data_IF_761022274826
#
_entry.id   IF_761022274826
#
_cell.length_a   1.000
_cell.length_b   1.000
_cell.length_c   1.000
_cell.angle_alpha   90.00
_cell.angle_beta   90.00
_cell.angle_gamma   90.00
#
_symmetry.space_group_name_H-M   'P 1'
#
loop_
_entity.id
_entity.type
_entity.pdbx_description
1 polymer ?
#
# COMPACT_ATOMS: atom_id res chain seq x y z
N UNK A 1 16.83 8.31 25.88
CA UNK A 1 15.97 7.42 26.33
C UNK A 1 14.49 7.75 25.38
N UNK A 2 14.42 6.80 24.86
CA UNK A 2 13.08 6.82 23.84
C UNK A 2 11.88 6.74 24.54
N UNK A 3 11.17 7.77 24.85
CA UNK A 3 9.93 6.94 25.67
C UNK A 3 8.68 6.36 24.34
N UNK A 4 9.10 5.08 25.02
CA UNK A 4 7.78 4.36 24.61
C UNK A 4 6.65 5.01 24.40
N UNK A 5 6.18 4.80 23.55
CA UNK A 5 4.19 5.41 23.29
C UNK A 5 3.62 4.37 23.92
N UNK A 6 3.77 4.44 25.24
CA UNK A 6 3.21 3.76 25.87
C UNK A 6 1.35 3.93 25.69
N UNK A 7 0.63 3.12 25.29
CA UNK A 7 -0.51 2.59 25.77
C UNK A 7 -1.69 3.03 26.00
N UNK A 8 -3.02 2.60 25.31
CA UNK A 8 -4.51 2.69 26.37
C UNK A 8 -5.18 1.40 26.04
N UNK A 9 -4.37 0.50 25.97
CA UNK A 9 -4.84 -1.16 25.75
C UNK A 9 -4.28 -1.88 26.62
N UNK A 10 -4.30 -2.51 27.22
CA UNK A 10 -3.21 -4.09 27.98
C UNK A 10 -3.03 -4.33 26.27
N UNK A 11 -1.67 -5.16 26.10
CA UNK A 11 -1.43 -5.95 24.56
C UNK A 11 -2.27 -7.24 24.96
N UNK A 12 -2.78 -7.82 25.61
CA UNK A 12 -3.97 -9.19 25.65
C UNK A 12 -5.15 -8.86 25.60
N UNK A 13 -5.61 -7.65 25.74
CA UNK A 13 -6.97 -7.21 25.08
C UNK A 13 -7.21 -7.12 23.32
N UNK A 14 -5.80 -6.96 23.41
CA UNK A 14 -5.87 -6.93 21.81
C UNK A 14 -5.69 -7.92 20.70
N UNK A 15 -4.78 -9.10 21.39
CA UNK A 15 -4.41 -10.20 21.13
C UNK A 15 -5.83 -10.91 21.18
N UNK A 16 -6.19 -10.95 22.36
CA UNK A 16 -7.58 -11.56 22.73
C UNK A 16 -8.82 -11.16 21.30
N UNK A 17 -8.96 -10.20 21.38
CA UNK A 17 -9.74 -9.18 20.08
C UNK A 17 -9.06 -9.94 18.61
N UNK A 18 -7.74 -9.45 18.13
CA UNK A 18 -7.57 -10.49 16.94
C UNK A 18 -7.79 -11.40 16.66
N UNK A 19 -7.33 -12.49 18.02
CA UNK A 19 -7.79 -14.35 17.41
C UNK A 19 -9.45 -14.10 17.95
N UNK A 20 -10.29 -13.46 18.60
CA UNK A 20 -11.54 -13.66 18.60
C UNK A 20 -12.38 -13.35 16.98
N UNK A 21 -12.14 -12.46 16.63
CA UNK A 21 -12.46 -11.48 15.21
C UNK A 21 -11.93 -12.20 14.10
N UNK A 22 -10.74 -12.23 13.95
CA UNK A 22 -10.08 -12.29 12.82
C UNK A 22 -10.26 -12.08 11.60
N UNK A 23 -10.99 -10.48 11.49
CA UNK A 23 -11.49 -9.78 10.39
C UNK A 23 -10.09 -8.53 10.42
N UNK A 24 -9.53 -8.94 10.82
CA UNK A 24 -8.22 -7.39 9.90
C UNK A 24 -8.23 -6.99 8.67
N UNK A 25 -8.39 -5.92 8.86
CA UNK A 25 -7.34 -4.95 7.04
C UNK A 25 -6.14 -4.39 7.47
N UNK A 26 -5.27 -5.58 6.89
CA UNK A 26 -3.82 -5.04 6.96
C UNK A 26 -3.33 -4.25 5.55
N UNK A 27 -2.98 -3.14 6.41
CA UNK A 27 -2.75 -1.89 5.12
C UNK A 27 -1.16 -2.10 4.96
N UNK A 28 -0.30 -1.91 4.15
CA UNK A 28 1.07 -2.14 3.87
C UNK A 28 1.57 -1.14 3.49
N UNK A 29 2.44 -0.08 3.66
CA UNK A 29 3.05 0.70 2.94
C UNK A 29 4.38 0.67 2.77
N UNK A 30 4.75 2.22 1.90
CA UNK A 30 6.57 2.06 1.02
C UNK A 30 7.30 1.77 2.61
N UNK A 31 7.45 1.95 3.18
CA UNK A 31 8.76 1.61 4.02
C UNK A 31 8.61 -0.07 4.16
N UNK A 32 8.07 -0.68 3.99
CA UNK A 32 8.33 -2.19 3.88
C UNK A 32 9.17 -2.68 3.10
N UNK A 33 9.30 -1.54 1.67
CA UNK A 33 10.34 -2.08 0.72
C UNK A 33 11.15 -0.75 0.80
N UNK A 34 12.63 -1.09 1.52
CA UNK A 34 13.19 -0.57 1.72
C UNK A 34 14.03 -0.26 0.34
N UNK A 35 13.77 0.87 -0.27
CA UNK A 35 14.08 1.31 -1.45
C UNK A 35 14.96 2.17 -1.29
N UNK A 36 15.95 1.86 -2.02
CA UNK A 36 17.36 2.59 -2.56
C UNK A 36 17.21 3.33 -3.10
N UNK A 37 15.70 4.27 -3.43
CA UNK A 37 15.55 5.50 -4.53
C UNK A 37 15.58 6.53 -3.96
N UNK A 38 16.71 7.62 -4.41
CA UNK A 38 16.05 8.89 -4.69
C UNK A 38 16.00 9.10 -6.40
N UNK A 39 14.69 9.53 -6.11
CA UNK A 39 14.14 9.87 -7.49
C UNK A 39 13.58 11.61 -7.20
N UNK A 40 14.12 11.58 -7.62
CA UNK A 40 14.30 13.46 -7.40
C UNK A 40 12.68 13.34 -7.93
N UNK A 41 12.15 14.07 -6.70
CA UNK A 41 10.30 14.58 -7.14
C UNK A 41 10.10 15.44 -8.65
N UNK A 42 10.71 16.40 -9.12
CA UNK A 42 10.82 17.30 -9.43
C UNK A 42 10.98 17.00 -11.16
N UNK A 43 11.90 16.04 -11.68
CA UNK A 43 12.09 15.14 -12.47
C UNK A 43 11.16 14.38 -12.65
N UNK A 44 10.61 13.29 -11.71
CA UNK A 44 9.49 12.54 -11.87
C UNK A 44 8.34 13.65 -12.16
N UNK A 45 7.98 14.11 -11.55
CA UNK A 45 6.79 14.99 -11.81
C UNK A 45 6.28 15.79 -13.68
N UNK A 46 7.74 15.60 -14.37
CA UNK A 46 7.89 16.42 -15.25
C UNK A 46 8.28 15.38 -16.35
N UNK A 47 8.67 13.74 -16.07
CA UNK A 47 8.64 12.74 -17.06
C UNK A 47 7.47 11.83 -16.87
N UNK A 48 7.11 11.65 -15.72
CA UNK A 48 5.81 10.59 -15.51
C UNK A 48 4.85 10.85 -15.14
N UNK A 49 3.81 11.37 -16.11
CA UNK A 49 2.66 12.50 -15.69
C UNK A 49 1.90 11.94 -17.61
N UNK A 50 0.87 11.82 -16.87
CA UNK A 50 -0.09 11.74 -18.83
C UNK A 50 -0.10 12.25 -19.70
N UNK A 51 0.37 13.61 -19.49
CA UNK A 51 0.24 14.61 -20.90
C UNK A 51 1.94 14.02 -21.26
N UNK A 52 2.88 13.67 -20.65
CA UNK A 52 4.45 13.43 -21.13
C UNK A 52 4.05 12.46 -21.83
N UNK A 53 2.76 11.59 -21.59
CA UNK A 53 2.99 9.93 -21.98
C UNK A 53 2.43 10.03 -23.47
N UNK A 54 1.87 11.38 -23.54
CA UNK A 54 0.61 11.27 -24.56
C UNK A 54 1.40 12.34 -25.70
N UNK A 55 2.29 13.53 -25.12
CA UNK A 55 2.99 14.20 -26.03
C UNK A 55 4.58 14.65 -26.55
N UNK A 56 4.98 13.44 -25.53
CA UNK A 56 6.38 12.70 -25.62
C UNK A 56 6.68 11.59 -24.66
N UNK A 57 6.08 10.65 -25.71
CA UNK A 57 6.18 9.20 -25.19
C UNK A 57 7.66 8.48 -24.99
N UNK A 58 9.05 8.92 -25.60
CA UNK A 58 9.58 8.68 -25.28
C UNK A 58 10.39 8.97 -24.40
N UNK A 59 10.20 10.30 -23.56
CA UNK A 59 10.63 10.71 -22.17
C UNK A 59 9.86 10.17 -21.44
N UNK A 60 8.86 10.04 -21.69
CA UNK A 60 7.62 9.04 -21.03
C UNK A 60 8.12 7.33 -20.23
N UNK A 61 8.71 6.71 -21.41
CA UNK A 61 9.22 5.42 -21.19
C UNK A 61 10.25 5.36 -21.06
N UNK A 62 11.17 6.00 -21.18
CA UNK A 62 12.63 6.24 -20.79
C UNK A 62 12.92 6.20 -19.14
N UNK A 63 11.80 7.57 -18.71
CA UNK A 63 11.97 7.54 -17.23
C UNK A 63 11.54 6.16 -16.73
N UNK A 64 10.45 5.81 -17.35
CA UNK A 64 9.55 4.29 -16.44
C UNK A 64 10.78 3.17 -16.36
N UNK A 65 11.46 2.86 -17.94
CA UNK A 65 12.18 1.81 -17.62
C UNK A 65 13.48 2.05 -16.55
N UNK A 66 13.89 3.22 -16.56
CA UNK A 66 15.15 3.32 -15.98
C UNK A 66 15.24 3.70 -14.63
N UNK A 67 14.20 4.18 -14.49
CA UNK A 67 13.47 4.45 -12.76
C UNK A 67 12.59 3.92 -12.20
N UNK A 68 11.68 3.15 -12.86
CA UNK A 68 10.22 2.97 -12.00
C UNK A 68 10.87 1.26 -11.95
N UNK A 69 10.84 0.81 -13.35
CA UNK A 69 10.62 -0.57 -13.69
C UNK A 69 11.67 -1.22 -13.05
N UNK A 70 12.93 -0.55 -12.90
CA UNK A 70 14.57 -1.18 -11.80
C UNK A 70 14.45 -1.27 -10.49
N UNK A 71 13.03 -0.39 -9.97
CA UNK A 71 12.46 -0.68 -8.38
C UNK A 71 12.42 -2.18 -8.34
N UNK A 72 13.26 -2.61 -7.20
CA UNK A 72 12.29 -3.95 -6.46
C UNK A 72 12.97 -3.84 -5.39
N UNK A 73 12.29 -4.94 -4.51
CA UNK A 73 12.25 -4.82 -3.14
C UNK A 73 13.81 -5.69 -2.93
N UNK A 74 15.08 -5.32 -2.20
CA UNK A 74 15.72 -6.94 -1.73
C UNK A 74 14.59 -7.32 -0.69
N UNK A 75 14.70 -8.91 -0.77
CA UNK A 75 13.78 -9.76 0.01
C UNK A 75 14.47 -9.52 1.13
N UNK A 76 14.13 -8.92 2.43
CA UNK A 76 15.29 -8.00 3.38
C UNK A 76 14.19 -8.69 5.04
N UNK A 77 14.90 -8.89 6.05
CA UNK A 77 13.67 -10.00 7.11
C UNK A 77 12.36 -8.72 6.96
N UNK A 78 12.38 -8.12 6.50
CA UNK A 78 11.18 -7.32 6.93
C UNK A 78 9.85 -7.36 6.03
N UNK A 79 10.35 -7.66 4.92
CA UNK A 79 9.22 -8.89 3.60
C UNK A 79 8.75 -9.60 4.42
N UNK A 80 10.27 -11.08 5.00
CA UNK A 80 9.45 -12.31 5.45
C UNK A 80 8.78 -11.91 6.80
N UNK A 81 8.91 -10.96 7.39
CA UNK A 81 8.49 -11.00 8.37
C UNK A 81 6.75 -10.84 8.32
N UNK A 82 6.91 -10.11 7.51
CA UNK A 82 5.02 -9.60 6.72
C UNK A 82 4.42 -10.40 6.03
N UNK A 83 5.18 -11.47 5.47
CA UNK A 83 4.51 -12.47 4.76
C UNK A 83 4.12 -13.68 5.97
N UNK A 84 5.26 -13.78 6.61
CA UNK A 84 4.90 -14.52 8.01
C UNK A 84 3.32 -14.19 9.09
N UNK A 85 3.60 -13.13 8.93
CA UNK A 85 1.94 -12.09 9.39
C UNK A 85 0.76 -12.64 8.80
N UNK A 86 1.25 -12.61 7.58
CA UNK A 86 0.07 -13.00 6.46
C UNK A 86 -0.58 -14.51 6.78
N UNK A 87 0.52 -15.20 6.44
CA UNK A 87 -0.01 -16.88 6.93
C UNK A 87 -0.74 -17.07 8.31
N UNK A 88 -0.23 -16.10 8.83
CA UNK A 88 -1.32 -16.24 10.20
C UNK A 88 -3.10 -16.64 10.04
N UNK A 89 -3.50 -16.40 9.05
CA UNK A 89 -4.58 -16.40 8.54
C UNK A 89 -5.77 -16.18 9.18
N UNK A 90 -5.37 -14.63 9.36
CA UNK A 90 -6.22 -13.60 10.47
C UNK A 90 -7.45 -13.37 9.41
N UNK A 91 -8.10 -13.93 8.34
CA UNK A 91 -9.06 -13.98 7.11
C UNK A 91 -9.07 -12.75 7.35
N UNK A 92 -7.81 -11.98 6.79
CA UNK A 92 -7.58 -10.57 6.11
C UNK A 92 -7.29 -10.02 5.28
N UNK A 93 -8.10 -9.00 4.65
CA UNK A 93 -7.89 -8.68 3.08
C UNK A 93 -6.41 -7.66 3.72
N UNK A 94 -5.70 -7.78 2.17
CA UNK A 94 -4.66 -6.75 2.06
C UNK A 94 -4.58 -5.98 1.13
N UNK A 95 -4.22 -4.52 2.08
CA UNK A 95 -4.32 -3.45 1.08
C UNK A 95 -2.43 -3.06 0.71
N UNK A 96 -1.78 -3.11 -0.16
CA UNK A 96 -0.53 -2.62 -0.57
C UNK A 96 0.17 -1.34 -1.46
N UNK A 97 -0.22 -0.39 -0.60
CA UNK A 97 -0.01 0.86 -1.53
C UNK A 97 1.58 0.89 -2.19
N UNK A 98 2.42 0.38 -1.91
CA UNK A 98 3.61 -0.20 -2.29
C UNK A 98 3.80 -0.22 -3.76
N UNK A 99 4.28 0.54 -4.69
CA UNK A 99 4.55 0.38 -6.06
C UNK A 99 5.16 -1.26 -6.59
N UNK A 100 6.22 -1.28 -5.92
CA UNK A 100 6.70 -2.78 -5.88
C UNK A 100 6.10 -3.76 -5.28
N UNK A 101 6.26 -5.36 -6.37
CA UNK A 101 5.84 -6.40 -5.89
C UNK A 101 6.60 -6.82 -4.91
N UNK A 102 6.11 -6.75 -3.55
CA UNK A 102 7.39 -7.61 -2.37
C UNK A 102 6.59 -9.01 -2.18
N UNK A 103 4.97 -8.73 -2.28
CA UNK A 103 4.41 -9.76 -1.37
C UNK A 103 4.24 -11.23 -2.64
N UNK A 104 3.95 -12.31 -2.44
CA UNK A 104 3.74 -13.60 -2.99
C UNK A 104 2.00 -13.69 -2.67
N UNK A 105 1.62 -12.79 -2.18
CA UNK A 105 0.57 -13.40 -1.49
C UNK A 105 -0.54 -12.74 -2.81
N UNK A 106 -1.58 -13.73 -3.17
CA UNK A 106 -2.12 -13.69 -4.98
C UNK A 106 -3.64 -12.60 -4.61
N UNK A 107 -4.38 -12.39 -3.16
CA UNK A 107 -5.40 -11.56 -3.04
C UNK A 107 -4.76 -10.25 -2.16
N UNK A 108 -4.17 -9.29 -3.05
CA UNK A 108 -4.12 -8.18 -2.69
C UNK A 108 -4.57 -6.97 -3.34
N UNK A 109 -4.87 -6.27 -2.34
CA UNK A 109 -5.43 -4.72 -3.48
C UNK A 109 -4.42 -3.73 -3.73
N UNK A 110 -3.98 -3.45 -4.53
CA UNK A 110 -2.80 -2.60 -4.59
C UNK A 110 -3.30 -1.21 -5.12
N UNK A 111 -3.63 -0.08 -4.54
CA UNK A 111 -4.10 0.82 -5.04
C UNK A 111 -3.64 1.95 -6.01
N UNK A 112 -2.45 1.97 -5.49
CA UNK A 112 -0.97 3.01 -6.33
C UNK A 112 -0.70 2.06 -7.48
N UNK A 113 -1.18 0.62 -7.90
CA UNK A 113 -0.60 -0.04 -9.19
C UNK A 113 0.37 -0.77 -8.86
N UNK A 114 1.30 -1.65 -9.43
CA UNK A 114 2.38 -1.82 -9.25
C UNK A 114 3.39 -1.45 -10.50
N UNK A 115 4.53 -1.67 -10.19
CA UNK A 115 5.69 -1.14 -11.46
C UNK A 115 6.11 -1.65 -12.52
N UNK A 116 5.75 -3.33 -12.67
CA UNK A 116 6.57 -4.40 -13.43
C UNK A 116 4.95 -4.43 -14.80
N UNK A 117 3.61 -3.81 -14.08
CA UNK A 117 2.85 -4.28 -14.58
C UNK A 117 2.08 -3.06 -15.48
N UNK A 118 1.59 -3.60 -16.98
CA UNK A 118 1.13 -2.32 -17.47
C UNK A 118 -0.39 -2.70 -17.85
N UNK A 119 -1.65 -1.95 -18.76
CA UNK A 119 -2.37 -2.68 -18.62
C UNK A 119 -3.39 -1.59 -19.99
N UNK A 120 -4.09 -2.05 -20.58
CA UNK A 120 -4.59 -1.09 -21.47
C UNK A 120 -6.16 -0.27 -21.04
N UNK A 121 -5.63 1.07 -20.93
CA UNK A 121 -7.08 2.01 -20.51
C UNK A 121 -7.88 1.41 -20.87
N UNK A 122 -8.30 0.62 -22.18
CA UNK A 122 -9.95 0.39 -23.00
C UNK A 122 -10.64 -1.22 -22.87
N UNK A 123 -9.46 -1.58 -22.25
CA UNK A 123 -10.24 -3.00 -22.26
C UNK A 123 -9.57 -3.45 -20.98
N UNK A 124 -8.58 -3.14 -20.20
CA UNK A 124 -7.86 -3.73 -19.10
C UNK A 124 -7.20 -4.81 -19.33
N UNK A 125 -6.86 -5.23 -20.70
CA UNK A 125 -6.05 -6.24 -21.14
C UNK A 125 -4.53 -5.97 -20.20
N UNK A 126 -4.04 -6.81 -18.99
CA UNK A 126 -2.56 -6.81 -18.19
C UNK A 126 -1.84 -7.21 -19.56
N UNK A 127 -0.55 -6.88 -19.13
CA UNK A 127 0.70 -7.10 -19.94
C UNK A 127 1.90 -6.93 -18.72
N UNK A 128 3.13 -7.46 -18.95
CA UNK A 128 3.92 -7.83 -17.95
C UNK A 128 4.61 -6.63 -18.72
N UNK A 129 5.21 -5.81 -18.03
CA UNK A 129 6.46 -4.86 -18.63
C UNK A 129 8.12 -5.21 -18.81
N UNK A 130 8.22 -6.14 -17.72
CA UNK A 130 9.82 -6.60 -18.28
C UNK A 130 9.94 -7.53 -19.47
N UNK A 131 8.40 -8.55 -19.88
CA UNK A 131 8.69 -9.29 -21.03
C UNK A 131 8.72 -8.21 -22.60
N UNK A 132 8.49 -7.05 -21.69
CA UNK A 132 8.07 -5.37 -22.81
C UNK A 132 9.63 -4.69 -23.16
N UNK A 133 10.54 -5.05 -21.96
CA UNK A 133 11.30 -4.09 -21.90
C UNK A 133 12.14 -3.46 -22.93
N UNK A 134 12.86 -4.21 -23.59
CA UNK A 134 13.55 -3.56 -25.09
C UNK A 134 12.27 -2.70 -25.77
N UNK A 135 11.06 -3.07 -25.70
CA UNK A 135 10.30 -2.63 -26.80
C UNK A 135 10.04 -0.90 -26.27
N UNK A 136 9.35 -1.30 -24.74
CA UNK A 136 9.58 0.21 -23.72
C UNK A 136 10.57 1.22 -24.08
N UNK A 137 12.04 0.54 -23.84
CA UNK A 137 13.10 1.71 -23.71
C UNK A 137 13.30 2.09 -25.05
N UNK A 138 12.66 1.96 -26.45
CA UNK A 138 12.93 2.76 -27.35
C UNK A 138 11.84 2.93 -27.94
N UNK A 139 10.38 3.11 -26.72
CA UNK A 139 9.44 3.36 -27.46
C UNK A 139 9.10 5.19 -27.75
N UNK A 140 8.80 5.47 -28.54
CA UNK A 140 8.94 6.89 -29.42
C UNK A 140 7.58 7.17 -29.81
N UNK A 141 6.35 6.02 -29.68
CA UNK A 141 4.76 6.53 -29.53
C UNK A 141 4.31 5.80 -28.64
N UNK A 142 3.16 6.48 -28.42
CA UNK A 142 2.07 5.85 -27.90
C UNK A 142 1.68 4.46 -27.76
N UNK A 143 1.94 3.80 -27.13
CA UNK A 143 1.69 2.35 -26.96
C UNK A 143 0.54 1.42 -27.37
N UNK A 144 0.01 0.61 -28.18
CA UNK A 144 -1.10 0.33 -28.07
C UNK A 144 -1.66 -1.18 -28.21
N UNK A 145 -2.39 -1.24 -27.67
CA UNK A 145 -3.32 -2.67 -27.36
C UNK A 145 -4.16 -3.21 -28.75
N UNK A 146 -4.33 -4.48 -29.14
CA UNK A 146 -5.37 -4.95 -30.05
C UNK A 146 -6.15 -4.33 -30.39
N UNK A 147 -6.39 -3.96 -28.79
CA UNK A 147 -8.31 -3.20 -29.31
C UNK A 147 -8.53 -1.88 -29.57
N UNK A 148 -6.79 -1.23 -29.90
CA UNK A 148 -7.10 0.49 -30.10
C UNK A 148 -6.64 0.97 -29.30
N UNK A 149 -6.75 0.97 -28.05
CA UNK A 149 -6.81 1.26 -26.55
C UNK A 149 -4.99 1.78 -26.00
N UNK A 150 -4.76 2.97 -25.47
CA UNK A 150 -3.53 3.42 -25.01
C UNK A 150 -3.13 1.87 -24.02
N UNK A 151 -1.91 1.39 -24.04
CA UNK A 151 -1.34 0.86 -22.73
C UNK A 151 -0.37 1.88 -21.95
N UNK A 152 -0.87 1.53 -20.43
CA UNK A 152 -0.06 2.66 -20.00
C UNK A 152 0.12 1.61 -18.78
N UNK A 153 1.79 1.95 -17.84
CA UNK A 153 1.53 1.88 -16.71
C UNK A 153 0.36 1.50 -15.45
N UNK A 154 0.35 0.39 -14.63
CA UNK A 154 -0.46 0.35 -13.25
C UNK A 154 -0.17 1.17 -12.33
N UNK A 155 1.17 1.41 -12.31
CA UNK A 155 1.48 2.72 -11.15
C UNK A 155 1.12 3.80 -11.77
N UNK A 156 0.32 4.93 -10.70
CA UNK A 156 -0.31 6.09 -10.90
C UNK A 156 0.73 6.80 -11.32
N UNK A 157 0.50 7.80 -12.47
CA UNK A 157 0.99 8.63 -12.90
C UNK A 157 1.42 9.73 -12.55
N UNK A 158 1.65 10.66 -11.76
CA UNK A 158 2.29 12.37 -11.19
C UNK A 158 0.75 12.97 -11.60
N UNK A 159 -0.36 13.15 -10.30
CA UNK A 159 -1.66 13.82 -10.88
C UNK A 159 -2.68 13.14 -11.22
N UNK A 160 -2.49 11.76 -11.38
CA UNK A 160 -3.44 10.85 -11.37
C UNK A 160 -4.09 10.35 -9.94
N UNK A 161 -5.55 10.62 -9.79
CA UNK A 161 -6.53 9.93 -8.78
C UNK A 161 -6.44 8.26 -8.98
N UNK A 162 -6.55 8.00 -7.50
CA UNK A 162 -7.05 6.47 -7.27
C UNK A 162 -7.94 5.98 -8.77
N UNK A 163 -7.33 5.10 -9.39
CA UNK A 163 -8.91 4.31 -10.01
C UNK A 163 -10.13 3.66 -9.40
N UNK A 164 -11.24 4.67 -9.62
CA UNK A 164 -12.72 4.37 -8.71
C UNK A 164 -12.86 3.03 -8.33
N UNK A 165 -12.84 2.36 -9.19
CA UNK A 165 -12.93 0.96 -9.09
C UNK A 165 -12.05 0.13 -8.31
N UNK A 166 -10.62 0.88 -7.96
CA UNK A 166 -9.64 0.14 -6.94
C UNK A 166 -10.20 0.56 -5.69
N UNK A 167 -10.28 2.50 -5.62
CA UNK A 167 -10.57 3.00 -4.44
C UNK A 167 -12.27 2.27 -4.29
N UNK A 168 -12.74 1.93 -4.64
CA UNK A 168 -14.22 1.17 -3.88
C UNK A 168 -13.91 0.12 -3.37
N UNK A 169 -12.82 -0.61 -3.32
CA UNK A 169 -12.36 -2.53 -3.62
C UNK A 169 -11.91 -1.91 -2.22
N UNK A 170 -11.07 -0.98 -1.83
CA UNK A 170 -10.48 -0.71 -0.71
C UNK A 170 -11.51 0.00 0.68
N UNK A 171 -12.26 1.23 0.08
CA UNK A 171 -13.43 1.27 0.68
C UNK A 171 -14.32 0.24 1.33
N UNK A 172 -14.55 -1.00 0.34
CA UNK A 172 -15.40 -1.22 0.93
C UNK A 172 -15.17 -3.24 1.42
N UNK A 173 -13.69 -3.41 2.06
CA UNK A 173 -12.91 -4.14 2.48
C UNK A 173 -13.20 -3.72 3.84
N UNK A 174 -13.12 -2.26 4.10
CA UNK A 174 -12.98 -1.29 5.66
C UNK A 174 -14.42 -1.25 6.10
N UNK A 175 -15.68 -0.31 5.06
CA UNK A 175 -17.02 -0.08 5.53
C UNK A 175 -17.70 -0.65 4.54
N UNK A 176 -19.54 -0.76 5.45
CA UNK A 176 -20.02 -0.87 4.07
C UNK A 176 -21.10 0.05 3.97
N UNK A 177 -21.93 0.21 3.47
CA UNK A 177 -23.32 0.93 3.38
C UNK A 177 -24.34 0.61 2.66
N UNK A 178 -25.30 0.76 4.22
CA UNK A 178 -26.54 0.08 3.84
C UNK A 178 -27.65 1.37 4.39
N UNK A 179 -28.68 1.32 3.30
CA UNK A 179 -29.72 2.46 3.34
C UNK A 179 -29.16 4.02 3.80
N UNK A 180 -28.11 4.06 3.53
CA UNK A 180 -27.66 5.28 3.49
C UNK A 180 -26.71 5.98 4.95
N UNK A 181 -26.53 4.42 5.77
CA UNK A 181 -25.70 4.24 7.21
C UNK A 181 -24.52 3.68 6.57
N UNK A 182 -23.20 4.56 7.39
CA UNK A 182 -21.78 4.07 6.51
C UNK A 182 -22.11 3.31 8.12
N UNK A 183 -21.12 1.80 8.50
CA UNK A 183 -20.86 1.36 9.31
C UNK A 183 -19.28 0.53 8.76
N UNK A 184 -18.33 -0.12 10.34
CA UNK A 184 -17.43 -0.50 10.08
C UNK A 184 -17.36 -2.13 9.39
N UNK A 185 -16.78 -3.01 8.68
CA UNK A 185 -16.84 -4.35 7.91
C UNK A 185 -15.81 -5.04 8.23
N UNK A 186 -14.69 -4.06 9.21
CA UNK A 186 -13.63 -4.56 10.40
C UNK A 186 -13.70 -4.22 11.71
N UNK A 187 -12.99 -4.84 12.22
CA UNK A 187 -13.11 -4.64 13.82
C UNK A 187 -11.43 -4.05 14.17
N UNK A 188 -10.38 -4.58 13.13
CA UNK A 188 -9.04 -4.05 13.39
C UNK A 188 -8.41 -3.68 12.12
N UNK A 189 -7.86 -2.59 12.05
CA UNK A 189 -6.52 -1.91 10.95
C UNK A 189 -5.59 -1.93 11.58
N UNK A 190 -4.64 -2.59 10.93
CA UNK A 190 -3.31 -2.55 11.17
C UNK A 190 -2.33 -2.06 9.59
N UNK A 191 -2.21 -1.12 10.29
CA UNK A 191 -1.32 -0.32 9.04
C UNK A 191 -0.06 -0.82 9.57
N UNK A 192 1.11 -0.96 8.18
CA UNK A 192 2.78 -1.32 8.56
C UNK A 192 3.98 -0.52 7.07
N UNK A 193 4.48 0.40 7.82
CA UNK A 193 5.44 1.03 7.07
C UNK A 193 4.36 1.95 6.14
N UNK A 194 3.25 2.35 6.24
CA UNK A 194 2.91 3.58 5.60
C UNK A 194 3.26 5.05 5.82
N UNK A 195 3.13 5.85 4.59
CA UNK A 195 3.02 7.31 4.42
C UNK A 195 1.63 7.40 4.82
N UNK A 196 2.03 8.10 5.83
CA UNK A 196 0.95 9.14 6.34
C UNK A 196 0.60 10.19 5.81
N UNK A 197 1.09 10.83 4.71
CA UNK A 197 1.17 12.01 4.36
C UNK A 197 0.24 11.79 2.76
N UNK A 198 -0.03 10.22 2.52
CA UNK A 198 -1.06 9.58 1.55
C UNK A 198 -2.46 9.79 1.65
N UNK A 199 -3.13 10.74 0.69
CA UNK A 199 -4.42 10.71 0.96
C UNK A 199 -5.39 9.48 1.46
N UNK A 200 -5.11 8.85 0.69
CA UNK A 200 -6.18 7.08 0.70
C UNK A 200 -5.83 6.82 2.42
N UNK A 201 -4.42 6.72 2.51
CA UNK A 201 -3.94 6.44 4.20
C UNK A 201 -4.86 7.55 5.07
N UNK A 202 -4.90 8.59 5.14
CA UNK A 202 -5.03 9.82 5.56
C UNK A 202 -6.77 9.75 5.72
N UNK A 203 -7.40 9.53 4.62
CA UNK A 203 -9.02 9.29 4.56
C UNK A 203 -9.62 8.10 4.99
N UNK A 204 -9.00 6.92 4.87
CA UNK A 204 -8.82 5.54 5.87
C UNK A 204 -9.03 5.93 7.29
N UNK A 205 -8.26 6.59 7.84
CA UNK A 205 -7.50 6.49 9.32
C UNK A 205 -8.89 7.98 9.80
N UNK A 206 -9.36 8.78 9.52
CA UNK A 206 -10.15 9.96 10.05
C UNK A 206 -11.56 8.99 9.66
N UNK A 207 -12.02 8.26 8.89
CA UNK A 207 -13.29 7.97 8.34
C UNK A 207 -13.66 6.34 9.77
N UNK A 208 -12.00 5.86 10.06
CA UNK A 208 -12.07 4.94 10.77
C UNK A 208 -12.45 5.24 11.60
N UNK A 209 -12.05 6.37 12.43
CA UNK A 209 -11.69 6.65 14.11
C UNK A 209 -13.04 7.27 13.96
N UNK A 210 -13.77 7.95 12.97
CA UNK A 210 -15.47 8.41 12.98
C UNK A 210 -16.08 7.58 13.52
N UNK A 211 -16.06 6.15 13.10
CA UNK A 211 -16.95 5.11 13.54
C UNK A 211 -16.48 3.96 14.11
N UNK A 212 -15.68 4.08 14.32
CA UNK A 212 -15.00 2.64 15.93
C UNK A 212 -15.81 3.51 16.85
N UNK A 213 -16.03 2.12 17.63
CA UNK A 213 -16.28 1.90 18.85
C UNK A 213 -15.04 1.28 19.21
N UNK A 214 -15.71 0.88 21.08
CA UNK A 214 -14.63 -0.15 21.58
C UNK A 214 -14.55 -0.97 21.38
N UNK A 215 -15.16 -1.61 20.18
CA UNK A 215 -14.42 -2.81 20.04
C UNK A 215 -13.64 -2.98 18.56
N UNK A 216 -13.41 -1.93 17.69
CA UNK A 216 -12.62 -1.33 17.10
C UNK A 216 -11.22 -1.31 17.50
N UNK A 217 -10.34 -1.35 16.56
CA UNK A 217 -8.47 -1.09 17.36
C UNK A 217 -8.21 -0.70 15.77
N UNK A 218 -7.02 0.39 16.41
CA UNK A 218 -6.12 0.83 15.14
C UNK A 218 -4.64 0.20 15.58
N UNK A 219 -4.03 -0.27 14.80
CA UNK A 219 -2.44 -0.87 15.13
C UNK A 219 -1.85 -0.44 14.29
N UNK A 220 -0.95 0.10 14.39
CA UNK A 220 0.06 1.47 13.65
C UNK A 220 1.92 0.62 13.72
N UNK A 221 2.34 0.32 13.17
CA UNK A 221 3.85 -0.57 12.90
C UNK A 221 4.41 0.69 12.34
N UNK A 222 5.36 1.35 12.70
CA UNK A 222 5.97 2.12 11.68
C UNK A 222 7.75 2.43 11.98
N UNK A 223 8.41 2.85 10.62
CA UNK A 223 9.48 3.55 11.10
C UNK A 223 10.13 4.87 12.07
N UNK A 224 10.98 5.00 13.13
CA UNK A 224 10.92 5.68 13.93
C UNK A 224 10.96 7.40 13.04
N UNK A 225 11.22 7.31 12.24
CA UNK A 225 11.10 8.80 11.26
C UNK A 225 9.60 9.12 11.38
N UNK A 226 8.70 8.35 11.17
CA UNK A 226 7.25 8.61 11.61
C UNK A 226 6.33 8.44 13.07
N UNK A 227 7.73 8.96 14.13
CA UNK A 227 6.87 8.85 15.22
C UNK A 227 5.88 9.69 15.24
N UNK A 228 5.87 11.20 15.44
CA UNK A 228 4.80 12.01 15.04
C UNK A 228 3.94 11.63 14.71
N UNK A 229 3.69 11.04 13.47
CA UNK A 229 2.28 10.97 12.78
C UNK A 229 2.12 9.64 13.87
N UNK A 230 2.58 8.76 14.59
CA UNK A 230 1.97 7.67 14.61
C UNK A 230 1.36 8.51 16.53
N UNK A 231 2.52 9.49 17.53
CA UNK A 231 1.69 9.91 18.05
C UNK A 231 0.47 10.94 17.68
N UNK A 232 0.15 11.57 16.72
CA UNK A 232 -0.96 12.61 16.52
C UNK A 232 -2.24 11.53 16.23
N UNK A 233 -1.82 10.52 15.08
CA UNK A 233 -3.04 9.54 14.97
C UNK A 233 -3.20 8.59 16.78
N UNK A 234 -2.75 9.04 17.23
CA UNK A 234 -2.85 7.80 18.70
C UNK A 234 -3.30 6.75 18.81
N UNK A 235 -2.91 5.68 18.03
CA UNK A 235 -3.75 4.40 17.74
C UNK A 235 -3.66 3.20 19.48
N UNK A 236 -4.73 2.59 19.17
CA UNK A 236 -4.90 1.72 20.35
C UNK A 236 -3.45 0.93 20.53
N UNK A 237 -2.16 0.55 19.29
CA UNK A 237 -1.34 -0.20 19.67
C UNK A 237 0.01 0.41 18.68
N UNK A 238 0.78 1.29 18.98
CA UNK A 238 1.56 2.16 18.35
C UNK A 238 3.14 1.29 18.03
N UNK A 239 3.62 0.74 17.54
CA UNK A 239 5.20 0.82 17.88
C UNK A 239 6.17 1.53 16.70
N UNK A 240 6.95 2.41 17.05
CA UNK A 240 7.87 3.09 16.24
C UNK A 240 9.32 2.58 16.45
N UNK A 241 10.11 1.94 15.83
CA UNK A 241 11.29 1.97 15.84
C UNK A 241 11.88 0.93 14.41
N UNK A 242 12.15 0.11 14.45
CA UNK A 242 12.49 -0.71 13.23
C UNK A 242 11.26 -1.86 12.85
N UNK A 243 10.67 -1.71 11.28
CA UNK A 243 9.21 -2.31 11.15
C UNK A 243 9.25 -4.03 11.34
N UNK A 244 10.53 -4.14 10.87
CA UNK A 244 10.50 -6.01 10.99
C UNK A 244 10.46 -6.71 12.59
N UNK A 245 11.07 -5.48 13.37
CA UNK A 245 10.71 -6.64 15.02
C UNK A 245 9.44 -5.88 15.48
N UNK A 246 9.16 -4.91 14.98
CA UNK A 246 7.66 -4.74 15.19
C UNK A 246 6.68 -5.74 14.66
N UNK A 247 6.51 -6.10 13.37
CA UNK A 247 6.15 -7.36 13.02
C UNK A 247 6.42 -8.45 13.48
N UNK A 248 7.51 -8.70 13.98
CA UNK A 248 8.03 -9.89 14.44
C UNK A 248 7.44 -9.81 15.83
N UNK A 249 7.20 -8.94 16.82
CA UNK A 249 6.52 -8.99 17.99
C UNK A 249 5.25 -9.41 18.15
N UNK A 250 4.38 -8.87 16.70
CA UNK A 250 3.17 -9.12 16.83
C UNK A 250 2.99 -10.48 16.32
N UNK A 251 3.91 -10.69 15.64
CA UNK A 251 3.57 -12.62 15.38
C UNK A 251 3.69 -13.69 16.55
N UNK A 252 4.65 -12.66 17.74
CA UNK A 252 5.06 -13.70 18.92
C UNK A 252 3.88 -13.35 19.60
N UNK A 253 3.36 -12.45 20.15
CA UNK A 253 1.71 -12.10 20.73
C UNK A 253 0.93 -12.88 20.18
N UNK A 254 0.34 -13.23 18.89
CA UNK A 254 -0.46 -14.07 18.27
C UNK A 254 -0.37 -15.47 18.18
N UNK A 255 0.50 -15.68 18.40
CA UNK A 255 0.99 -17.32 18.55
C UNK A 255 1.26 -17.99 20.43
N UNK A 256 1.04 -16.77 21.26
CA UNK A 256 0.74 -16.99 22.53
C UNK A 256 -0.79 -17.73 23.13
#
# INVERSE_FOLDING_TARGET
MAKKIDKKLPLDVLLNHLKEYKDAVIILGPDIAKQNISVEEETSKDCFNRKTMIKNPQKFWKYYTENLMKLYSYQDITTETVEALLDLNLHSTVIDTNIIDVLTHTSVISPAGKNKRLECVKCHKAYNAEEMYHQLKFQDTTLKCSCGGNIKPTVLCFGEKYPMNIYNQVKNAIFTEEKGKVSLNTHTLIFIGVDFSDSLISEIIDSFDALKDMNHYTVVIADKDHREDVIYYNPEFGVCDDIGQGVSRLIDLLNK
#
